data_IF_601084141211
#
_entry.id   IF_601084141211
#
_cell.length_a   1.000
_cell.length_b   1.000
_cell.length_c   1.000
_cell.angle_alpha   90.00
_cell.angle_beta   90.00
_cell.angle_gamma   90.00
#
_symmetry.space_group_name_H-M   'P 1'
#
loop_
_entity.id
_entity.type
_entity.pdbx_description
1 polymer ?
#
# COMPACT_ATOMS: atom_id res chain seq x y z
N UNK A 1 -7.25 -9.91 -25.13
CA UNK A 1 -7.68 -9.83 -24.31
C UNK A 1 -7.70 -8.24 -24.22
N UNK A 2 -8.01 -7.25 -23.66
CA UNK A 2 -7.38 -5.90 -23.12
C UNK A 2 -6.60 -6.26 -21.95
N UNK A 3 -5.51 -5.41 -21.88
CA UNK A 3 -4.62 -5.95 -20.91
C UNK A 3 -5.12 -5.45 -19.47
N UNK A 4 -5.67 -5.59 -18.35
CA UNK A 4 -6.29 -5.16 -17.20
C UNK A 4 -5.19 -4.32 -16.78
N UNK A 5 -5.32 -3.74 -16.31
CA UNK A 5 -3.96 -2.49 -15.34
C UNK A 5 -4.38 -2.91 -14.17
N UNK A 6 -3.27 -3.01 -13.49
CA UNK A 6 -2.88 -3.33 -11.80
C UNK A 6 -2.38 -1.95 -11.02
N UNK A 7 -3.06 -1.62 -10.42
CA UNK A 7 -2.61 -0.36 -9.82
C UNK A 7 -2.51 -0.42 -8.43
N UNK A 8 -1.45 -0.11 -7.69
CA UNK A 8 -1.56 -0.10 -6.19
C UNK A 8 -1.20 1.19 -5.52
N UNK A 9 -2.14 1.54 -4.45
CA UNK A 9 -2.30 2.62 -3.47
C UNK A 9 -1.31 1.97 -2.24
N UNK A 10 -0.60 2.50 -1.73
CA UNK A 10 0.34 2.53 -0.52
C UNK A 10 0.18 3.76 0.31
N UNK A 11 -0.68 3.86 1.52
CA UNK A 11 -1.08 5.00 2.85
C UNK A 11 -0.33 4.76 4.17
N UNK A 12 0.79 5.52 4.00
CA UNK A 12 1.71 5.29 5.19
C UNK A 12 1.22 6.58 6.31
N UNK A 13 0.87 5.82 7.09
CA UNK A 13 0.06 6.59 7.90
C UNK A 13 0.68 6.03 9.74
N UNK A 14 0.50 7.64 10.61
CA UNK A 14 1.22 6.88 11.86
C UNK A 14 0.65 6.16 12.35
N UNK A 15 -0.15 5.87 12.35
CA UNK A 15 -1.15 4.59 13.25
C UNK A 15 -1.35 3.25 12.61
N UNK A 16 -1.45 3.29 11.16
CA UNK A 16 -1.10 2.03 10.02
C UNK A 16 -0.90 2.40 9.19
N UNK A 17 -0.18 1.64 8.32
CA UNK A 17 0.13 1.36 6.74
C UNK A 17 -0.89 0.23 6.11
N UNK A 18 -1.55 1.43 4.86
CA UNK A 18 -2.57 0.38 4.43
C UNK A 18 -2.23 0.23 2.63
N UNK A 19 -2.16 -1.29 1.98
CA UNK A 19 -1.88 -1.40 0.91
C UNK A 19 -3.44 -1.54 0.22
N UNK A 20 -3.78 -1.17 -1.05
CA UNK A 20 -4.63 -1.33 -1.90
C UNK A 20 -4.63 -1.91 -3.16
N UNK A 21 -4.90 -3.04 -3.69
CA UNK A 21 -4.46 -3.33 -5.39
C UNK A 21 -5.92 -3.20 -5.80
N UNK A 22 -5.76 -2.68 -7.18
CA UNK A 22 -6.91 -2.66 -7.91
C UNK A 22 -6.87 -3.06 -9.41
N UNK A 23 -7.40 -4.07 -10.31
CA UNK A 23 -7.87 -4.18 -11.61
C UNK A 23 -8.60 -3.24 -11.77
N UNK A 24 -8.02 -2.63 -13.33
CA UNK A 24 -8.88 -1.28 -13.40
C UNK A 24 -8.71 -2.34 -15.53
N UNK A 25 -9.73 -1.47 -16.21
CA UNK A 25 -9.98 -1.91 -17.34
C UNK A 25 -11.19 -0.22 -17.56
N UNK A 26 -11.08 -0.62 -18.90
CA UNK A 26 -12.13 0.44 -19.80
C UNK A 26 -13.07 1.36 -18.61
N UNK A 27 -13.94 0.29 -18.45
CA UNK A 27 -15.61 0.54 -18.15
C UNK A 27 -15.39 0.09 -16.69
N UNK A 28 -14.06 -0.38 -15.79
CA UNK A 28 -14.26 -0.75 -14.23
C UNK A 28 -13.30 -0.51 -13.77
N UNK A 29 -13.24 -0.24 -12.17
CA UNK A 29 -12.43 -0.23 -11.39
C UNK A 29 -12.93 -1.50 -10.39
N UNK A 30 -11.96 -2.57 -9.95
CA UNK A 30 -12.52 -3.43 -8.89
C UNK A 30 -11.01 -4.03 -7.87
N UNK A 31 -11.49 -3.20 -7.19
CA UNK A 31 -10.55 -3.44 -6.06
C UNK A 31 -10.39 -5.35 -5.52
N UNK A 32 -9.21 -5.62 -5.84
CA UNK A 32 -8.82 -7.11 -5.72
C UNK A 32 -7.79 -7.51 -4.45
N UNK A 33 -7.33 -6.91 -3.85
CA UNK A 33 -6.98 -7.00 -2.94
C UNK A 33 -6.68 -5.84 -1.82
N UNK A 34 -6.83 -6.26 -0.54
CA UNK A 34 -6.41 -5.35 0.30
C UNK A 34 -5.23 -5.64 1.85
N UNK A 35 -4.40 -5.33 2.35
CA UNK A 35 -3.62 -5.34 3.52
C UNK A 35 -4.31 -5.63 4.76
N UNK A 36 -6.02 -5.13 5.13
CA UNK A 36 -6.43 -4.90 5.66
C UNK A 36 -5.82 -3.71 7.07
N UNK A 37 -5.73 -4.32 8.57
CA UNK A 37 -4.84 -3.59 9.29
C UNK A 37 -3.50 -3.98 9.71
N UNK A 38 -2.54 -2.90 8.99
CA UNK A 38 -0.99 -3.23 9.49
C UNK A 38 -0.66 -2.16 10.60
N UNK A 39 -0.61 -2.38 12.05
CA UNK A 39 -0.13 -1.41 12.75
C UNK A 39 1.10 -0.40 11.85
N UNK A 40 1.16 0.79 12.10
CA UNK A 40 2.22 1.41 11.70
C UNK A 40 3.37 1.47 12.94
N UNK A 41 4.81 1.01 12.52
CA UNK A 41 5.65 1.30 13.14
C UNK A 41 6.94 2.14 12.71
N UNK A 42 7.83 3.06 13.18
CA UNK A 42 8.79 3.54 12.63
C UNK A 42 7.95 5.10 12.19
N UNK A 43 6.66 5.27 12.06
CA UNK A 43 6.56 6.40 11.40
C UNK A 43 5.36 7.16 12.63
N UNK A 44 6.26 8.41 13.05
CA UNK A 44 5.19 9.35 13.93
C UNK A 44 4.98 10.91 13.21
N UNK A 45 3.62 11.33 13.18
CA UNK A 45 3.36 12.65 12.80
C UNK A 45 3.62 13.36 11.40
N UNK A 46 3.71 11.54 10.41
CA UNK A 46 4.47 12.01 8.97
C UNK A 46 5.39 11.60 9.28
N UNK A 47 6.50 11.85 10.33
CA UNK A 47 8.20 11.62 10.04
C UNK A 47 8.58 10.34 10.48
N UNK A 48 9.66 9.91 9.28
CA UNK A 48 10.16 8.68 9.78
C UNK A 48 10.94 8.68 10.54
N UNK A 49 10.65 8.39 11.82
CA UNK A 49 11.53 7.95 12.85
C UNK A 49 12.44 6.71 13.55
N UNK A 50 12.22 5.94 12.78
CA UNK A 50 12.65 4.45 12.66
C UNK A 50 12.95 3.93 11.26
N UNK A 51 13.36 3.91 10.55
CA UNK A 51 13.57 3.38 9.17
C UNK A 51 13.25 1.81 9.25
N UNK A 52 13.74 0.95 9.55
CA UNK A 52 13.65 -0.38 9.41
C UNK A 52 11.78 -1.19 10.26
N UNK A 53 11.61 0.17 11.40
CA UNK A 53 10.09 -0.04 11.38
C UNK A 53 9.41 -0.09 10.59
N UNK A 54 9.85 1.58 9.78
CA UNK A 54 8.84 1.55 8.45
C UNK A 54 8.35 0.46 7.80
N UNK A 55 10.06 -0.25 7.22
CA UNK A 55 10.05 -0.67 6.29
C UNK A 55 9.37 -2.17 6.47
N UNK A 56 9.61 -2.74 7.62
CA UNK A 56 8.90 -3.61 7.87
C UNK A 56 7.32 -3.60 7.80
N UNK A 57 6.84 -2.57 8.57
CA UNK A 57 5.08 -2.14 8.40
C UNK A 57 4.92 -2.09 7.14
N UNK A 58 5.41 -1.64 5.93
CA UNK A 58 5.07 -1.11 4.32
C UNK A 58 5.52 -2.71 4.18
N UNK A 59 6.80 -3.61 4.20
CA UNK A 59 6.60 -4.48 3.68
C UNK A 59 5.51 -5.96 3.93
N UNK A 60 4.97 -5.88 5.36
CA UNK A 60 3.69 -6.77 5.90
C UNK A 60 2.65 -6.06 5.10
N UNK A 61 2.02 -4.84 5.06
CA UNK A 61 1.20 -4.16 4.17
C UNK A 61 0.76 -4.51 2.61
N UNK A 62 2.23 -4.78 2.05
CA UNK A 62 2.65 -4.96 0.86
C UNK A 62 1.68 -6.59 0.40
N UNK A 63 2.51 -7.65 1.32
CA UNK A 63 2.78 -9.05 1.23
C UNK A 63 1.16 -9.13 1.24
N UNK A 64 -0.13 -8.16 2.53
CA UNK A 64 -0.98 -8.95 2.57
C UNK A 64 -1.69 -8.92 1.48
N UNK A 65 -1.70 -7.53 1.09
CA UNK A 65 -2.56 -7.13 -0.25
C UNK A 65 -2.12 -8.28 -1.67
N UNK A 66 -0.99 -8.55 -2.02
CA UNK A 66 -0.64 -8.94 -3.13
C UNK A 66 -1.09 -10.87 -2.72
N UNK A 67 -0.95 -11.32 -1.69
CA UNK A 67 -1.31 -12.52 -1.32
C UNK A 67 -3.17 -12.76 -1.17
N UNK A 68 -4.25 -11.56 -1.03
CA UNK A 68 -5.42 -11.26 -0.89
C UNK A 68 -5.71 -11.20 -2.70
N UNK A 69 -4.86 -10.74 -3.46
CA UNK A 69 -5.10 -10.35 -5.15
C UNK A 69 -4.15 -10.99 -5.79
N UNK A 70 -3.26 -11.93 -5.64
CA UNK A 70 -2.81 -13.46 -6.04
C UNK A 70 -2.31 -12.79 -7.18
N UNK A 71 -1.69 -11.38 -6.95
CA UNK A 71 -0.65 -10.65 -8.33
C UNK A 71 0.56 -10.64 -7.42
N UNK A 72 1.51 -10.14 -7.77
CA UNK A 72 2.55 -9.10 -7.53
C UNK A 72 2.94 -7.54 -7.45
N UNK A 73 3.29 -6.95 -6.86
CA UNK A 73 3.48 -5.63 -7.31
C UNK A 73 4.79 -5.23 -7.83
N UNK A 74 4.42 -4.33 -8.94
CA UNK A 74 6.18 -4.28 -9.42
C UNK A 74 6.41 -2.55 -9.20
N UNK A 75 5.06 -2.06 -8.75
CA UNK A 75 5.04 -0.29 -8.90
C UNK A 75 3.78 -0.06 -7.88
N UNK A 76 3.89 1.29 -7.02
CA UNK A 76 2.82 1.45 -6.52
C UNK A 76 2.47 3.22 -6.30
N UNK A 77 1.52 3.53 -6.29
CA UNK A 77 1.57 5.21 -5.68
C UNK A 77 1.68 4.93 -4.32
N UNK A 78 2.03 6.01 -3.77
CA UNK A 78 2.59 6.09 -1.91
C UNK A 78 1.96 7.47 -1.55
N UNK A 79 1.22 7.55 -0.44
CA UNK A 79 0.74 8.99 0.18
C UNK A 79 1.58 8.23 1.58
N UNK A 80 2.20 9.81 2.03
CA UNK A 80 2.87 9.90 3.34
C UNK A 80 2.22 10.98 3.78
N UNK A 81 1.56 11.15 4.70
CA UNK A 81 1.53 12.94 5.53
C UNK A 81 2.40 13.35 6.03
N UNK A 82 2.62 14.30 6.13
CA UNK A 82 4.00 14.72 6.68
C UNK A 82 4.33 16.16 6.59
N UNK A 83 4.68 17.13 7.30
CA UNK A 83 5.07 18.94 7.10
C UNK A 83 6.15 18.81 5.90
N UNK A 84 6.49 17.68 5.55
CA UNK A 84 7.47 18.45 4.49
C UNK A 84 6.94 17.83 3.08
N UNK A 85 6.16 17.28 2.91
CA UNK A 85 4.82 16.61 1.58
C UNK A 85 4.11 17.96 1.49
#
# INVERSE_FOLDING_TARGET
>A
MPKEKIITGIDVGSTKVGTTIASVSESRVSVIGVSGEVPSKGVNKGNVVDIDSAVEAIAASIEKAERMAGVSVSSAFVTINGSHI
#
